data_IF_809328553500
#
_entry.id   IF_809328553500
#
_cell.length_a   1.000
_cell.length_b   1.000
_cell.length_c   1.000
_cell.angle_alpha   90.00
_cell.angle_beta   90.00
_cell.angle_gamma   90.00
#
_symmetry.space_group_name_H-M   'P 1'
#
loop_
_entity.id
_entity.type
_entity.pdbx_description
1 polymer ?
#
# COMPACT_ATOMS: atom_id res chain seq x y z
N UNK A 1 -21.98 37.76 16.55
CA UNK A 1 -21.47 35.99 17.24
C UNK A 1 -21.74 35.12 16.03
N UNK A 2 -20.67 34.25 15.32
CA UNK A 2 -21.13 33.37 14.92
C UNK A 2 -21.58 32.26 15.59
N UNK A 3 -22.48 31.46 15.64
CA UNK A 3 -22.92 30.43 16.16
C UNK A 3 -22.36 29.45 15.12
N UNK A 4 -21.93 28.37 15.43
CA UNK A 4 -21.21 27.06 14.85
C UNK A 4 -22.49 26.25 14.63
N UNK A 5 -23.19 26.00 13.80
CA UNK A 5 -24.57 25.28 13.33
C UNK A 5 -24.19 23.50 13.48
N UNK A 6 -22.67 23.45 13.37
CA UNK A 6 -22.00 22.27 12.85
C UNK A 6 -20.51 21.40 12.41
N UNK A 7 -20.28 20.70 12.70
CA UNK A 7 -18.99 20.19 12.78
C UNK A 7 -18.53 18.96 11.83
N UNK A 8 -17.75 19.12 10.66
CA UNK A 8 -17.71 17.73 10.22
C UNK A 8 -16.07 17.68 9.97
N UNK A 9 -15.66 16.33 11.25
CA UNK A 9 -14.57 15.42 10.39
C UNK A 9 -14.43 14.87 9.63
N UNK A 10 -13.14 15.71 9.15
CA UNK A 10 -12.38 15.09 7.35
C UNK A 10 -11.91 13.79 7.62
N UNK A 11 -11.96 13.38 8.78
CA UNK A 11 -11.34 11.62 8.57
C UNK A 11 -12.52 10.71 7.98
N UNK A 12 -13.91 11.22 7.74
CA UNK A 12 -15.01 10.59 7.86
C UNK A 12 -15.99 10.97 6.68
N UNK A 13 -15.37 11.55 5.64
CA UNK A 13 -16.14 12.51 4.57
C UNK A 13 -15.23 12.32 3.70
N UNK A 14 -16.44 12.74 2.55
CA UNK A 14 -15.42 12.47 1.33
C UNK A 14 -15.88 13.97 0.41
N UNK A 15 -15.42 14.56 -0.20
CA UNK A 15 -15.85 15.66 -1.32
C UNK A 15 -16.23 15.43 -2.61
N UNK A 16 -17.26 16.09 -2.91
CA UNK A 16 -17.70 15.70 -4.49
C UNK A 16 -18.41 17.08 -5.12
N UNK A 17 -18.81 17.04 -6.35
CA UNK A 17 -18.93 18.35 -7.09
C UNK A 17 -20.51 17.64 -7.24
N UNK A 18 -21.57 18.57 -7.07
CA UNK A 18 -22.50 18.98 -7.79
C UNK A 18 -22.56 19.20 -9.09
N UNK A 19 -23.51 18.39 -9.78
CA UNK A 19 -23.41 18.67 -11.07
C UNK A 19 -24.55 19.94 -11.06
N UNK A 20 -24.47 20.96 -12.14
CA UNK A 20 -25.47 21.93 -12.29
C UNK A 20 -27.01 20.96 -12.67
N UNK A 21 -27.23 20.80 -11.43
CA UNK A 21 -29.07 20.42 -11.79
C UNK A 21 -29.46 21.93 -11.03
N UNK A 22 -30.75 22.13 -11.51
CA UNK A 22 -31.58 23.01 -11.29
C UNK A 22 -31.77 23.38 -9.22
N UNK A 23 -31.42 24.42 -8.91
CA UNK A 23 -31.96 24.45 -7.56
C UNK A 23 -33.21 24.76 -7.57
N UNK A 24 -33.52 24.98 -6.33
CA UNK A 24 -35.36 24.84 -6.06
C UNK A 24 -34.63 26.65 -6.42
N UNK A 25 -35.36 27.32 -7.79
CA UNK A 25 -35.39 28.71 -8.37
C UNK A 25 -34.91 28.95 -9.39
N UNK A 26 -34.11 27.68 -9.99
CA UNK A 26 -34.12 27.49 -11.62
C UNK A 26 -32.70 28.66 -12.07
N UNK A 27 -31.96 28.88 -10.94
CA UNK A 27 -30.60 29.23 -10.95
C UNK A 27 -29.14 28.13 -11.26
N UNK A 28 -28.35 27.60 -12.24
CA UNK A 28 -27.40 27.09 -12.24
C UNK A 28 -26.65 27.44 -10.51
N UNK A 29 -26.95 26.87 -10.09
CA UNK A 29 -26.07 26.19 -8.79
C UNK A 29 -24.56 26.12 -8.27
N UNK A 30 -23.45 26.74 -8.59
CA UNK A 30 -22.04 26.60 -7.91
C UNK A 30 -22.03 25.31 -7.13
N UNK A 31 -23.04 24.14 -7.12
CA UNK A 31 -23.07 23.68 -6.21
C UNK A 31 -22.03 22.71 -5.68
N UNK A 32 -21.37 21.99 -4.80
CA UNK A 32 -20.37 20.97 -4.09
C UNK A 32 -21.18 20.30 -2.63
N UNK A 33 -20.10 19.21 -2.42
CA UNK A 33 -20.63 18.84 -0.75
C UNK A 33 -20.19 17.70 -0.57
N UNK A 34 -20.54 17.28 1.09
CA UNK A 34 -19.26 16.82 1.52
C UNK A 34 -20.38 15.19 2.19
N UNK A 35 -20.15 14.23 1.99
CA UNK A 35 -20.64 13.30 2.21
C UNK A 35 -20.17 12.09 3.26
N UNK A 36 -20.79 11.81 3.89
CA UNK A 36 -19.78 10.68 4.93
C UNK A 36 -19.53 9.21 4.23
N UNK A 37 -18.80 8.43 4.59
CA UNK A 37 -18.07 7.21 4.16
C UNK A 37 -18.76 6.30 4.56
N UNK A 38 -18.53 6.54 5.57
CA UNK A 38 -19.46 5.06 6.81
C UNK A 38 -20.08 5.61 7.79
N UNK A 39 -21.20 4.47 8.61
CA UNK A 39 -21.98 4.80 9.73
C UNK A 39 -23.23 4.34 9.38
N UNK A 40 -24.48 4.64 10.29
CA UNK A 40 -25.79 4.16 10.77
C UNK A 40 -26.22 5.47 10.07
N UNK A 41 -25.64 6.97 10.29
CA UNK A 41 -26.41 8.36 10.14
C UNK A 41 -25.27 9.08 8.75
N UNK A 42 -26.27 8.34 7.20
CA UNK A 42 -25.91 9.04 6.35
C UNK A 42 -26.29 10.40 5.86
N UNK A 43 -25.32 11.18 6.32
CA UNK A 43 -25.51 12.72 5.56
C UNK A 43 -24.58 13.41 4.67
N UNK A 44 -25.52 13.99 4.02
CA UNK A 44 -25.44 14.54 2.75
C UNK A 44 -25.15 16.01 3.13
N UNK A 45 -24.26 16.83 3.17
CA UNK A 45 -24.63 18.60 2.82
C UNK A 45 -23.43 19.04 1.73
N UNK A 46 -24.81 19.52 1.29
CA UNK A 46 -24.61 20.87 -0.28
C UNK A 46 -24.73 21.96 0.24
N UNK A 47 -23.26 22.39 -0.16
CA UNK A 47 -23.00 24.37 -0.37
C UNK A 47 -22.87 24.65 -1.19
N UNK A 48 -23.80 25.81 -1.77
CA UNK A 48 -23.74 26.81 -3.18
C UNK A 48 -22.45 27.45 -2.75
N UNK A 49 -21.69 27.85 -3.71
CA UNK A 49 -21.07 29.32 -3.78
C UNK A 49 -21.46 30.29 -4.52
N UNK A 50 -21.13 31.80 -4.41
CA UNK A 50 -21.80 32.64 -5.00
C UNK A 50 -20.92 32.47 -6.31
N UNK A 51 -20.25 32.14 -6.92
CA UNK A 51 -19.28 31.99 -8.20
C UNK A 51 -18.78 30.43 -8.21
N UNK A 52 -18.26 30.51 -9.86
CA UNK A 52 -17.28 29.41 -9.70
C UNK A 52 -15.98 29.01 -9.41
N UNK A 53 -15.08 30.32 -9.16
CA UNK A 53 -13.94 30.52 -8.90
C UNK A 53 -14.04 30.30 -7.26
N UNK A 54 -14.91 30.95 -6.53
CA UNK A 54 -15.22 30.94 -4.98
C UNK A 54 -15.57 28.91 -4.52
N UNK A 55 -16.29 28.40 -5.44
CA UNK A 55 -16.29 26.91 -5.41
C UNK A 55 -15.55 26.44 -5.56
N UNK A 56 -14.38 26.82 -6.58
CA UNK A 56 -13.11 25.93 -6.59
C UNK A 56 -12.20 26.00 -5.72
N UNK A 57 -12.08 27.25 -5.31
CA UNK A 57 -11.31 27.65 -4.14
C UNK A 57 -11.96 26.88 -2.90
N UNK A 58 -12.56 26.96 -2.58
CA UNK A 58 -13.41 26.21 -1.26
C UNK A 58 -13.29 25.21 -1.59
N UNK A 59 -13.40 24.08 -2.16
CA UNK A 59 -12.75 22.82 -2.97
C UNK A 59 -11.56 22.03 -2.64
N UNK A 60 -10.63 23.30 -3.09
CA UNK A 60 -9.25 22.80 -3.04
C UNK A 60 -8.76 23.00 -1.47
N UNK A 61 -9.53 24.18 -0.70
CA UNK A 61 -9.11 24.10 0.64
C UNK A 61 -9.58 22.91 1.30
N UNK A 62 -10.64 22.56 1.55
CA UNK A 62 -11.42 21.17 1.70
C UNK A 62 -10.57 19.76 1.75
N UNK A 63 -10.64 19.78 0.35
CA UNK A 63 -9.32 18.87 -0.13
C UNK A 63 -7.95 18.75 0.64
N UNK A 64 -7.58 19.90 0.54
CA UNK A 64 -6.11 19.96 1.08
C UNK A 64 -6.32 19.95 2.86
N UNK A 65 -7.07 19.93 3.34
CA UNK A 65 -7.75 19.26 4.77
C UNK A 65 -7.84 18.31 4.87
N UNK A 66 -8.61 17.51 3.64
CA UNK A 66 -8.93 15.67 3.70
C UNK A 66 -7.71 15.51 3.37
N UNK A 67 -6.82 15.76 2.58
CA UNK A 67 -5.19 14.90 2.42
C UNK A 67 -4.41 15.19 3.35
N UNK A 68 -4.35 16.30 4.26
CA UNK A 68 -3.74 16.07 5.12
C UNK A 68 -3.85 15.59 6.60
N UNK A 69 -5.25 15.69 6.89
CA UNK A 69 -6.08 14.54 7.79
C UNK A 69 -5.45 12.83 7.70
N UNK A 70 -5.54 12.59 6.34
CA UNK A 70 -5.24 11.51 5.63
C UNK A 70 -3.77 10.83 5.79
N UNK A 71 -2.63 11.95 5.45
CA UNK A 71 -0.93 11.79 5.26
C UNK A 71 -0.99 12.01 6.62
N UNK A 72 -1.61 12.85 7.74
CA UNK A 72 -1.06 12.59 9.06
C UNK A 72 -1.38 11.60 9.73
N UNK A 73 -2.91 10.74 9.62
CA UNK A 73 -3.36 9.28 10.24
C UNK A 73 -2.05 8.16 9.67
N UNK A 74 -1.62 8.76 8.32
CA UNK A 74 -0.06 7.86 7.59
C UNK A 74 0.87 7.62 8.40
N UNK A 75 1.15 8.60 8.39
CA UNK A 75 2.47 9.08 9.23
C UNK A 75 2.74 8.84 10.64
N UNK A 76 1.66 8.52 11.47
CA UNK A 76 1.63 7.32 12.31
C UNK A 76 1.69 6.14 12.35
N UNK A 77 1.81 5.50 11.26
CA UNK A 77 1.75 3.63 10.95
C UNK A 77 3.36 3.22 10.57
N UNK A 78 3.80 2.71 11.19
CA UNK A 78 4.81 1.76 10.68
C UNK A 78 4.61 1.33 9.47
N UNK A 79 4.95 1.88 8.24
CA UNK A 79 4.14 1.25 7.10
C UNK A 79 5.34 0.41 6.89
N UNK A 80 4.63 -1.06 6.44
CA UNK A 80 5.05 -2.20 6.19
C UNK A 80 5.15 -2.25 4.49
N UNK A 81 6.36 -2.16 3.82
CA UNK A 81 6.27 -1.88 2.64
C UNK A 81 5.91 -3.11 1.78
N UNK A 82 5.22 -2.68 0.75
CA UNK A 82 4.68 -4.13 -0.19
C UNK A 82 3.33 -5.03 0.27
N UNK A 83 2.43 -4.16 0.98
CA UNK A 83 1.32 -5.04 1.84
C UNK A 83 -0.22 -4.40 0.71
N UNK A 84 0.36 -3.43 -0.24
CA UNK A 84 -0.67 -3.38 -0.97
C UNK A 84 -1.58 -4.34 -1.61
N UNK A 85 -1.11 -5.11 -2.11
CA UNK A 85 -1.73 -6.61 -2.56
C UNK A 85 -1.89 -7.42 -1.72
N UNK A 86 -1.51 -7.60 -0.59
CA UNK A 86 -1.99 -8.76 0.86
C UNK A 86 -2.76 -8.02 1.39
N UNK A 87 -3.40 -6.60 1.33
CA UNK A 87 -4.14 -5.61 1.99
C UNK A 87 -5.86 -6.14 2.02
N UNK A 88 -6.09 -7.09 0.62
CA UNK A 88 -7.37 -7.42 0.63
C UNK A 88 -8.20 -6.02 0.12
N UNK A 89 -7.48 -5.07 0.06
CA UNK A 89 -8.38 -3.86 -0.37
C UNK A 89 -9.12 -4.32 -1.88
N UNK A 90 -10.47 -4.15 -1.38
CA UNK A 90 -11.76 -4.00 -2.73
C UNK A 90 -11.87 -3.36 -3.79
N UNK A 91 -11.36 -2.35 -3.40
CA UNK A 91 -11.75 -0.63 -4.35
C UNK A 91 -11.47 -1.38 -5.76
N UNK A 92 -11.81 -0.98 -6.74
CA UNK A 92 -11.13 -1.87 -8.21
C UNK A 92 -11.78 -0.34 -8.95
N UNK A 93 -11.19 0.51 -9.91
CA UNK A 93 -12.16 1.19 -10.58
C UNK A 93 -10.69 1.42 -11.77
N UNK A 94 -11.76 0.78 -12.91
CA UNK A 94 -11.14 1.46 -14.07
C UNK A 94 -11.31 2.61 -15.04
N UNK A 95 -10.76 2.93 -15.89
CA UNK A 95 -11.18 4.23 -17.10
C UNK A 95 -10.07 4.85 -17.34
N UNK A 96 -10.24 5.93 -18.42
CA UNK A 96 -9.58 6.31 -18.98
C UNK A 96 -9.32 7.82 -18.62
N UNK A 97 -7.83 8.73 -18.36
CA UNK A 97 -7.20 10.01 -17.83
C UNK A 97 -6.44 10.36 -18.68
N UNK A 98 -6.68 11.72 -18.53
CA UNK A 98 -4.97 12.36 -19.35
C UNK A 98 -4.31 12.09 -18.17
N UNK A 99 -2.40 12.11 -18.29
CA UNK A 99 -1.72 11.86 -17.72
C UNK A 99 -0.49 12.52 -18.01
N UNK A 100 0.16 13.45 -17.45
CA UNK A 100 1.59 14.38 -17.89
C UNK A 100 2.67 13.47 -17.67
N UNK A 101 3.17 13.25 -18.99
CA UNK A 101 4.21 12.63 -19.36
C UNK A 101 5.75 13.64 -18.77
N UNK A 102 6.98 12.86 -19.12
CA UNK A 102 7.92 13.79 -18.71
C UNK A 102 8.16 14.59 -19.29
N UNK A 103 7.71 14.72 -20.79
CA UNK A 103 8.35 15.84 -21.68
C UNK A 103 7.40 17.33 -21.46
N UNK A 104 6.08 17.70 -20.07
CA UNK A 104 5.19 17.97 -19.82
C UNK A 104 3.87 18.02 -20.54
N UNK A 105 3.67 16.80 -21.56
CA UNK A 105 3.01 16.66 -22.32
C UNK A 105 1.72 15.78 -21.86
N UNK A 106 0.45 15.90 -22.08
CA UNK A 106 -0.52 15.18 -21.65
C UNK A 106 -0.71 14.03 -21.98
N UNK A 107 -0.77 12.80 -21.83
CA UNK A 107 -0.93 11.91 -22.88
C UNK A 107 -2.50 10.73 -22.04
N UNK A 108 -3.17 10.47 -23.50
CA UNK A 108 -4.63 9.33 -22.87
C UNK A 108 -3.62 8.14 -22.52
N UNK A 109 -4.48 7.60 -21.26
CA UNK A 109 -4.07 6.50 -20.76
C UNK A 109 -5.02 5.79 -20.07
N UNK A 110 -5.18 4.04 -19.93
CA UNK A 110 -5.62 3.08 -19.23
C UNK A 110 -5.49 3.50 -17.79
N UNK A 111 -6.40 3.70 -17.07
CA UNK A 111 -5.49 3.19 -15.46
C UNK A 111 -6.66 2.62 -14.82
N UNK A 112 -6.06 1.52 -14.06
CA UNK A 112 -6.03 0.56 -13.35
C UNK A 112 -6.33 0.51 -11.78
N UNK A 113 -6.76 1.17 -11.17
CA UNK A 113 -6.84 0.78 -9.56
C UNK A 113 -7.24 -0.45 -9.43
N UNK A 114 -6.66 -1.60 -8.42
CA UNK A 114 -6.84 -2.56 -7.65
C UNK A 114 -5.44 -2.93 -7.07
N UNK A 115 -6.08 -3.67 -5.57
CA UNK A 115 -5.86 -4.03 -4.72
C UNK A 115 -4.18 -3.40 -4.10
N UNK A 116 -4.89 -1.64 -3.71
CA UNK A 116 -4.08 -1.23 -3.64
C UNK A 116 -2.90 0.07 -4.11
N UNK A 117 -2.77 -0.82 -5.17
CA UNK A 117 -1.94 -0.75 -6.74
C UNK A 117 -3.09 0.44 -7.65
N UNK A 118 -2.23 1.86 -8.28
CA UNK A 118 -2.72 2.24 -9.29
C UNK A 118 -1.82 2.38 -10.56
N UNK A 119 -2.30 1.38 -11.56
CA UNK A 119 -1.57 1.19 -12.85
C UNK A 119 -1.28 2.03 -13.65
N UNK A 120 -0.71 2.85 -14.76
CA UNK A 120 -1.05 3.61 -16.03
C UNK A 120 -0.65 3.14 -16.74
N UNK A 121 -1.40 2.71 -18.00
CA UNK A 121 -1.31 1.75 -19.14
C UNK A 121 -1.31 2.07 -20.04
N UNK A 122 -0.80 2.32 -21.07
CA UNK A 122 -1.02 2.72 -22.51
C UNK A 122 -2.14 1.93 -23.48
N UNK A 123 -3.22 3.01 -23.95
CA UNK A 123 -4.98 2.41 -24.87
C UNK A 123 -4.51 1.17 -25.30
N UNK A 124 -3.76 1.26 -26.07
CA UNK A 124 -3.35 0.39 -27.74
C UNK A 124 -3.28 -1.05 -27.06
N UNK A 125 -1.63 -0.99 -26.00
CA UNK A 125 -1.37 -2.56 -25.93
C UNK A 125 -1.34 -2.75 -24.77
N UNK A 126 -1.87 -1.56 -23.54
CA UNK A 126 -1.81 -2.33 -21.92
C UNK A 126 -0.36 -2.34 -21.72
N UNK A 127 0.79 -1.77 -22.39
CA UNK A 127 2.23 -1.45 -22.04
C UNK A 127 1.49 -0.95 -20.39
N UNK A 128 2.37 -1.31 -19.18
CA UNK A 128 2.73 -0.15 -18.02
C UNK A 128 3.76 0.68 -18.15
N UNK A 129 2.95 1.85 -17.56
CA UNK A 129 4.57 3.29 -18.01
C UNK A 129 3.95 3.55 -16.62
N UNK A 130 3.66 3.59 -15.44
CA UNK A 130 3.93 4.00 -14.16
C UNK A 130 3.14 3.12 -13.49
N UNK A 131 3.20 2.42 -12.01
CA UNK A 131 2.88 1.34 -11.48
C UNK A 131 2.76 2.51 -9.85
N UNK A 132 1.94 2.88 -9.26
CA UNK A 132 1.89 3.39 -7.94
C UNK A 132 1.41 2.70 -6.98
N UNK A 133 2.57 2.23 -5.66
CA UNK A 133 1.76 1.44 -4.65
C UNK A 133 1.26 2.33 -3.55
N UNK A 134 0.03 2.81 -3.51
CA UNK A 134 -0.84 3.51 -2.93
C UNK A 134 -0.80 3.77 -0.97
N UNK A 135 -0.14 2.57 -0.51
CA UNK A 135 0.21 2.56 1.06
C UNK A 135 1.27 3.92 1.22
N UNK A 136 1.87 4.23 0.97
CA UNK A 136 2.50 5.68 0.98
C UNK A 136 2.30 6.80 0.52
N UNK A 137 1.07 6.89 -0.50
CA UNK A 137 0.65 7.26 -1.44
C UNK A 137 -0.18 9.15 -0.69
N UNK A 138 -0.38 10.53 -1.52
CA UNK A 138 -1.06 11.10 -1.27
C UNK A 138 -1.71 11.84 -2.61
N UNK A 139 -2.67 12.26 -2.45
CA UNK A 139 -4.05 12.26 -3.70
C UNK A 139 -4.26 13.55 -3.40
N UNK A 140 -4.34 14.81 -4.12
CA UNK A 140 -4.89 16.07 -4.20
C UNK A 140 -5.10 16.50 -5.06
N UNK A 141 -6.01 17.92 -5.35
CA UNK A 141 -6.51 18.54 -6.27
C UNK A 141 -5.32 19.17 -6.76
N UNK A 142 -5.32 19.68 -7.80
CA UNK A 142 -4.76 20.92 -8.46
C UNK A 142 -5.15 21.55 -9.48
N UNK A 143 -4.50 22.48 -9.46
CA UNK A 143 -4.90 23.67 -11.14
C UNK A 143 -4.00 23.75 -11.65
N UNK A 144 -3.95 23.21 -12.98
CA UNK A 144 -2.85 23.67 -14.42
C UNK A 144 -3.52 24.30 -15.19
N UNK A 145 -3.24 25.44 -16.05
CA UNK A 145 -3.25 26.45 -17.04
C UNK A 145 -3.86 26.10 -18.14
N UNK A 146 -3.41 24.96 -18.67
CA UNK A 146 -4.00 24.49 -19.94
C UNK A 146 -4.78 22.71 -19.61
N UNK A 147 -4.90 22.57 -18.10
CA UNK A 147 -6.06 21.47 -17.60
C UNK A 147 -6.66 21.27 -17.09
N UNK A 148 -7.86 22.06 -17.01
CA UNK A 148 -8.70 21.76 -15.89
C UNK A 148 -9.13 19.87 -15.49
N UNK A 149 -9.82 20.27 -14.14
CA UNK A 149 -10.27 19.16 -13.86
C UNK A 149 -8.67 18.29 -13.34
N UNK A 150 -7.59 18.71 -13.14
CA UNK A 150 -6.25 18.12 -12.57
C UNK A 150 -6.61 18.00 -11.56
N UNK A 151 -6.05 16.59 -11.19
CA UNK A 151 -5.01 16.66 -9.75
C UNK A 151 -3.79 15.29 -9.75
N UNK A 152 -3.12 15.33 -8.13
CA UNK A 152 -1.98 14.68 -8.56
C UNK A 152 -2.09 13.81 -7.47
N UNK A 153 -1.26 12.90 -7.78
CA UNK A 153 -0.49 11.97 -6.46
C UNK A 153 0.54 11.72 -6.74
N UNK A 154 0.96 11.78 -4.92
CA UNK A 154 2.44 12.00 -4.93
C UNK A 154 2.77 10.73 -3.82
N UNK A 155 4.00 10.10 -4.44
CA UNK A 155 4.87 9.51 -3.29
C UNK A 155 6.29 10.43 -2.68
N UNK A 156 6.94 9.04 -1.71
CA UNK A 156 8.27 9.63 -1.43
C UNK A 156 9.16 9.81 -3.08
N UNK A 157 9.06 9.06 -4.06
CA UNK A 157 10.15 9.18 -4.94
C UNK A 157 9.31 9.48 -6.31
N UNK A 158 7.80 9.53 -6.55
CA UNK A 158 6.96 9.89 -7.88
C UNK A 158 6.29 11.06 -7.59
N UNK A 159 5.53 11.84 -8.29
CA UNK A 159 4.82 13.13 -8.79
C UNK A 159 4.02 12.72 -10.11
N UNK A 160 2.55 12.16 -10.35
CA UNK A 160 2.19 11.79 -11.21
C UNK A 160 0.94 12.89 -11.45
N UNK A 161 0.79 13.62 -12.17
CA UNK A 161 -0.40 14.79 -12.67
C UNK A 161 -1.81 13.86 -13.45
N UNK A 162 -2.51 13.76 -12.84
CA UNK A 162 -3.73 13.63 -13.73
C UNK A 162 -5.29 14.44 -14.25
N UNK A 163 -5.79 14.25 -15.48
CA UNK A 163 -7.12 14.90 -15.98
C UNK A 163 -8.25 13.88 -15.82
N UNK A 164 -8.98 14.10 -15.48
CA UNK A 164 -10.24 13.63 -16.04
C UNK A 164 -11.31 14.74 -16.93
N UNK A 165 -12.21 14.42 -17.50
CA UNK A 165 -12.78 14.89 -18.45
C UNK A 165 -13.75 15.81 -17.48
N UNK A 166 -14.51 15.94 -16.50
CA UNK A 166 -15.39 16.56 -15.57
C UNK A 166 -14.58 16.88 -14.14
N UNK A 167 -15.49 17.83 -13.30
CA UNK A 167 -14.79 17.78 -11.83
C UNK A 167 -15.53 16.60 -11.30
N UNK A 168 -16.74 16.03 -11.43
CA UNK A 168 -17.61 15.13 -10.65
C UNK A 168 -16.38 13.59 -10.81
N UNK A 169 -16.03 13.65 -12.26
CA UNK A 169 -15.22 12.50 -12.53
C UNK A 169 -13.93 12.79 -11.65
N UNK A 170 -13.05 13.64 -11.60
CA UNK A 170 -11.97 14.23 -10.58
C UNK A 170 -12.35 13.34 -9.24
N UNK A 171 -13.42 14.19 -8.52
CA UNK A 171 -14.05 13.20 -7.40
C UNK A 171 -14.08 12.20 -7.34
N UNK A 172 -14.65 11.31 -8.46
CA UNK A 172 -14.56 9.88 -8.34
C UNK A 172 -13.54 9.29 -7.91
N UNK A 173 -12.51 9.75 -9.04
CA UNK A 173 -11.36 9.45 -9.11
C UNK A 173 -10.49 9.26 -7.59
N UNK A 174 -10.57 10.61 -6.88
CA UNK A 174 -9.73 10.88 -6.02
C UNK A 174 -10.43 10.35 -4.82
N UNK A 175 -11.51 10.26 -4.79
CA UNK A 175 -12.62 9.42 -3.42
C UNK A 175 -11.79 7.72 -3.85
N UNK A 176 -11.86 6.77 -4.79
CA UNK A 176 -12.12 5.85 -4.88
C UNK A 176 -9.87 5.56 -4.50
N UNK A 177 -9.15 6.71 -4.94
CA UNK A 177 -7.22 6.32 -4.33
C UNK A 177 -7.53 6.88 -2.53
N UNK A 178 -8.43 7.62 -2.17
CA UNK A 178 -8.49 7.69 -0.71
C UNK A 178 -9.13 6.58 -0.07
N UNK A 179 -10.31 6.03 -0.65
CA UNK A 179 -10.53 4.64 -0.12
C UNK A 179 -9.88 3.60 0.13
N UNK A 180 -8.50 3.64 -1.19
CA UNK A 180 -7.95 2.52 -1.11
C UNK A 180 -7.11 2.67 -0.12
N UNK A 181 -6.00 3.99 -0.07
CA UNK A 181 -5.40 4.23 0.87
C UNK A 181 -6.05 4.18 2.37
N UNK A 182 -7.03 4.71 2.85
CA UNK A 182 -7.26 4.06 4.02
C UNK A 182 -7.97 2.96 4.75
N UNK A 183 -8.08 2.10 3.34
CA UNK A 183 -8.18 0.60 3.12
C UNK A 183 -6.60 -0.02 3.75
N UNK A 184 -5.59 0.34 2.74
CA UNK A 184 -4.62 -0.02 2.68
C UNK A 184 -4.04 0.32 4.82
N UNK A 185 -4.14 1.07 4.83
CA UNK A 185 -3.99 1.79 6.39
C UNK A 185 -4.52 1.39 7.19
N UNK A 186 -6.12 0.75 7.27
CA UNK A 186 -6.46 0.25 8.10
C UNK A 186 -6.07 -1.09 8.65
N UNK A 187 -5.60 -1.59 7.14
CA UNK A 187 -4.72 -3.03 7.03
C UNK A 187 -3.52 -2.94 8.20
N UNK A 188 -2.73 -2.08 7.88
CA UNK A 188 -1.52 -1.66 8.43
C UNK A 188 -1.45 -1.44 10.01
N UNK A 189 -2.70 -0.90 10.53
CA UNK A 189 -2.72 -0.96 11.83
C UNK A 189 -3.42 -2.33 12.40
N UNK A 190 -4.42 -2.79 11.93
CA UNK A 190 -4.33 -4.15 12.82
C UNK A 190 -2.92 -5.19 12.55
N UNK A 191 -1.75 -5.06 11.78
CA UNK A 191 -0.88 -5.49 11.33
C UNK A 191 0.18 -5.29 12.77
N UNK A 192 0.07 -3.85 13.39
CA UNK A 192 0.90 -3.80 14.51
C UNK A 192 0.82 -4.38 15.86
N UNK A 193 -0.72 -4.43 15.82
CA UNK A 193 -1.38 -5.01 17.27
C UNK A 193 -1.22 -6.49 17.06
N UNK A 194 -0.84 -7.07 15.94
CA UNK A 194 -0.72 -8.67 15.70
C UNK A 194 0.31 -9.13 14.90
N UNK A 195 2.01 -9.13 15.70
CA UNK A 195 3.01 -9.33 15.39
C UNK A 195 3.05 -10.82 14.67
N UNK A 196 2.19 -11.33 14.85
CA UNK A 196 2.17 -12.59 14.46
C UNK A 196 1.40 -13.09 12.80
N UNK A 197 0.95 -11.92 12.46
CA UNK A 197 0.46 -11.25 11.38
C UNK A 197 1.45 -10.59 10.48
N UNK A 198 2.15 -10.03 11.03
CA UNK A 198 3.20 -9.29 10.83
C UNK A 198 4.38 -10.38 9.74
N UNK A 199 4.87 -11.40 10.38
CA UNK A 199 5.49 -12.42 10.51
C UNK A 199 5.36 -13.29 9.04
N UNK A 200 3.40 -13.35 9.08
CA UNK A 200 3.02 -14.32 8.12
C UNK A 200 3.22 -13.21 6.81
N UNK A 201 3.13 -11.65 6.95
CA UNK A 201 3.51 -10.63 5.68
C UNK A 201 4.59 -11.08 5.16
N UNK A 202 5.52 -10.89 6.30
CA UNK A 202 7.33 -11.07 6.16
C UNK A 202 7.89 -12.33 5.02
N UNK A 203 6.68 -13.37 4.56
CA UNK A 203 6.77 -14.87 4.46
C UNK A 203 6.06 -14.77 3.46
N UNK A 204 5.15 -13.53 2.90
CA UNK A 204 4.27 -13.70 1.71
C UNK A 204 5.06 -13.66 0.09
N UNK A 205 4.05 -14.43 -0.52
CA UNK A 205 4.57 -15.12 -2.35
C UNK A 205 4.92 -13.60 -2.34
N UNK A 206 6.14 -13.70 -3.07
CA UNK A 206 6.58 -12.31 -3.96
C UNK A 206 7.51 -11.90 -2.99
N UNK A 207 8.10 -12.30 -1.71
CA UNK A 207 9.05 -11.19 -0.75
C UNK A 207 10.42 -12.13 -1.10
N UNK A 208 11.26 -11.58 -0.69
CA UNK A 208 12.88 -11.96 -0.30
C UNK A 208 12.75 -13.44 1.05
N UNK A 209 11.44 -13.30 1.53
CA UNK A 209 11.32 -14.55 1.93
C UNK A 209 10.77 -15.69 1.47
N UNK A 210 9.97 -15.61 0.50
CA UNK A 210 9.28 -16.63 0.47
C UNK A 210 9.43 -17.76 -0.14
N UNK A 211 10.80 -18.31 -0.34
CA UNK A 211 11.36 -19.46 -0.28
C UNK A 211 12.53 -19.55 0.91
N UNK A 212 12.65 -21.51 1.44
CA UNK A 212 13.77 -21.70 2.23
C UNK A 212 14.89 -21.17 1.42
N UNK A 213 15.35 -20.63 2.76
CA UNK A 213 17.06 -20.01 3.10
C UNK A 213 17.97 -20.86 2.25
N UNK A 214 17.53 -22.43 2.51
CA UNK A 214 18.71 -23.05 3.03
C UNK A 214 17.99 -24.55 1.58
N UNK A 215 17.06 -24.39 1.23
CA UNK A 215 16.40 -25.70 0.27
C UNK A 215 15.72 -25.32 -1.20
N UNK A 216 15.44 -23.81 -0.27
CA UNK A 216 14.44 -23.41 -1.82
C UNK A 216 13.24 -23.48 -1.74
N UNK A 217 12.87 -24.10 -0.98
CA UNK A 217 10.97 -24.56 -0.82
C UNK A 217 10.23 -23.68 -0.46
N UNK A 218 9.40 -23.30 -1.00
CA UNK A 218 8.20 -22.21 -0.84
C UNK A 218 7.53 -22.16 0.44
N UNK A 219 7.12 -23.13 1.29
CA UNK A 219 6.49 -23.71 2.00
C UNK A 219 7.46 -22.66 3.53
N UNK A 220 7.49 -22.21 3.88
CA UNK A 220 8.16 -21.61 4.61
C UNK A 220 7.17 -21.79 6.26
N UNK A 221 7.97 -22.57 7.31
CA UNK A 221 7.38 -22.45 8.33
C UNK A 221 8.09 -22.43 9.81
N UNK A 222 9.29 -21.68 9.50
CA UNK A 222 10.21 -21.49 10.84
C UNK A 222 10.96 -20.05 10.42
N UNK A 223 11.11 -19.41 11.86
CA UNK A 223 12.60 -18.55 11.49
C UNK A 223 13.13 -19.09 12.34
N UNK A 224 14.71 -18.91 11.64
CA UNK A 224 15.87 -18.83 13.00
C UNK A 224 16.12 -17.47 13.30
N UNK A 225 16.16 -16.83 14.24
CA UNK A 225 16.06 -15.72 15.13
C UNK A 225 17.62 -15.05 14.99
N UNK A 226 18.43 -15.91 15.74
CA UNK A 226 19.81 -16.47 15.85
C UNK A 226 20.43 -15.47 14.06
N UNK A 227 20.11 -16.21 12.94
CA UNK A 227 20.83 -16.27 11.78
C UNK A 227 19.86 -14.98 11.15
N UNK A 228 18.64 -14.37 11.37
CA UNK A 228 18.25 -13.75 10.56
C UNK A 228 17.30 -13.99 9.56
N UNK A 229 17.03 -15.88 9.34
CA UNK A 229 16.73 -16.74 7.92
C UNK A 229 15.24 -17.09 8.46
N UNK A 230 14.25 -17.59 7.32
CA UNK A 230 13.42 -18.03 7.18
C UNK A 230 13.51 -19.36 6.76
N UNK A 231 13.35 -20.58 7.27
CA UNK A 231 13.40 -21.97 6.90
C UNK A 231 12.19 -22.36 6.96
N UNK A 232 12.38 -23.99 5.30
CA UNK A 232 10.93 -24.54 5.27
C UNK A 232 11.17 -25.92 7.13
N UNK A 233 10.02 -26.70 7.36
CA UNK A 233 10.31 -27.25 8.49
C UNK A 233 11.24 -28.51 8.79
N UNK A 234 11.50 -28.88 7.45
CA UNK A 234 12.59 -29.67 7.36
C UNK A 234 13.96 -29.39 7.57
N UNK A 235 13.81 -28.49 7.05
CA UNK A 235 15.67 -27.60 7.28
C UNK A 235 15.57 -27.27 8.61
N UNK A 236 14.37 -26.30 9.43
CA UNK A 236 14.26 -26.30 10.71
C UNK A 236 15.07 -27.08 11.72
N UNK A 237 14.59 -28.42 11.03
CA UNK A 237 14.83 -29.39 12.41
C UNK A 237 16.40 -29.75 12.47
N UNK A 238 17.02 -29.47 11.59
CA UNK A 238 18.00 -29.58 11.40
C UNK A 238 19.03 -28.78 12.23
N UNK A 239 18.49 -27.71 12.11
CA UNK A 239 19.42 -26.13 12.88
C UNK A 239 19.39 -26.72 14.26
N UNK A 240 18.31 -27.54 14.96
CA UNK A 240 18.06 -28.18 16.28
C UNK A 240 19.17 -28.87 16.82
N UNK A 241 19.60 -29.95 16.15
CA UNK A 241 20.87 -30.46 16.43
C UNK A 241 22.09 -30.01 16.57
N UNK A 242 22.58 -28.84 15.72
CA UNK A 242 23.81 -27.58 15.47
C UNK A 242 24.10 -27.22 17.02
N UNK A 243 22.40 -26.65 17.24
CA UNK A 243 22.97 -25.64 18.60
C UNK A 243 21.98 -25.70 19.63
N UNK A 244 22.98 -25.92 20.88
CA UNK A 244 22.13 -25.25 22.08
C UNK A 244 22.14 -23.35 21.88
N UNK A 245 22.39 -23.14 21.14
CA UNK A 245 22.42 -21.45 20.34
C UNK A 245 21.27 -20.80 19.35
N UNK A 246 20.99 -21.20 18.48
CA UNK A 246 19.98 -21.29 17.78
C UNK A 246 18.22 -20.92 18.24
N UNK A 247 18.12 -19.65 17.89
CA UNK A 247 16.39 -19.32 18.48
C UNK A 247 15.62 -19.57 17.37
N UNK A 248 15.13 -20.57 17.32
CA UNK A 248 13.88 -21.33 16.73
C UNK A 248 12.72 -21.01 16.87
N UNK A 249 11.93 -20.39 15.76
CA UNK A 249 10.48 -19.69 16.34
C UNK A 249 9.49 -20.01 14.89
N UNK A 250 8.33 -20.78 15.38
CA UNK A 250 7.15 -20.91 14.24
C UNK A 250 6.71 -19.52 13.77
N UNK A 251 6.49 -20.04 12.70
CA UNK A 251 6.35 -18.51 10.95
C UNK A 251 4.53 -18.30 11.83
N UNK A 252 4.25 -19.95 11.75
CA UNK A 252 2.20 -20.21 12.27
C UNK A 252 1.97 -19.93 13.21
N UNK A 253 1.21 -21.47 13.69
CA UNK A 253 0.51 -21.63 14.79
C UNK A 253 1.75 -22.05 16.15
N UNK A 254 1.34 -20.91 17.14
CA UNK A 254 2.06 -21.24 18.12
C UNK A 254 3.40 -20.47 18.07
N UNK A 255 3.68 -19.68 17.24
CA UNK A 255 4.46 -18.55 16.91
C UNK A 255 4.00 -17.26 17.94
N UNK A 256 4.88 -16.93 19.49
CA UNK A 256 4.57 -16.16 20.11
C UNK A 256 5.39 -14.92 19.72
N UNK A 257 5.36 -13.51 18.97
CA UNK A 257 6.11 -12.99 18.18
C UNK A 257 6.54 -11.59 19.07
N UNK A 258 7.22 -11.21 19.35
CA UNK A 258 6.96 -9.24 19.89
C UNK A 258 7.40 -9.02 18.71
N UNK A 259 7.09 -7.59 18.90
CA UNK A 259 7.24 -6.59 17.80
C UNK A 259 8.99 -6.32 17.10
N UNK A 260 9.73 -6.22 18.51
CA UNK A 260 11.42 -6.81 17.89
C UNK A 260 11.66 -7.52 17.23
N UNK A 261 11.05 -8.53 17.68
CA UNK A 261 11.78 -10.02 16.87
C UNK A 261 11.48 -9.65 15.55
N UNK A 262 10.01 -9.54 15.04
CA UNK A 262 9.72 -8.77 14.03
C UNK A 262 9.93 -8.20 12.76
N UNK A 263 10.68 -6.81 13.44
CA UNK A 263 11.30 -5.72 13.23
C UNK A 263 12.58 -5.99 12.91
N UNK A 264 13.01 -6.80 14.22
CA UNK A 264 14.74 -7.97 13.32
C UNK A 264 14.48 -8.38 12.41
N UNK A 265 13.58 -9.24 11.95
CA UNK A 265 13.25 -10.35 11.30
C UNK A 265 13.39 -9.25 9.47
N UNK A 266 12.50 -8.22 9.53
CA UNK A 266 12.48 -7.44 8.66
C UNK A 266 13.65 -6.66 8.02
N UNK A 267 14.51 -6.54 8.77
CA UNK A 267 15.36 -5.95 8.87
C UNK A 267 16.42 -7.02 8.07
N UNK A 268 16.59 -8.11 8.53
CA UNK A 268 17.56 -9.31 8.10
C UNK A 268 16.71 -9.91 7.33
N UNK A 269 16.44 -11.09 6.89
CA UNK A 269 15.44 -11.64 5.68
C UNK A 269 16.23 -12.08 5.17
N UNK A 270 15.88 -13.83 4.42
CA UNK A 270 16.89 -14.63 3.77
C UNK A 270 17.67 -14.28 2.89
N UNK A 271 17.37 -12.90 1.86
CA UNK A 271 17.99 -12.12 1.06
C UNK A 271 19.71 -11.92 1.41
N UNK A 272 19.52 -11.28 2.77
CA UNK A 272 20.70 -10.51 3.21
C UNK A 272 21.25 -11.59 3.77
N UNK A 273 20.97 -12.18 4.60
CA UNK A 273 21.66 -13.11 5.63
C UNK A 273 21.76 -14.32 5.41
N UNK A 274 20.94 -14.64 4.09
CA UNK A 274 21.64 -16.05 3.07
C UNK A 274 22.56 -15.78 2.63
N UNK A 275 22.53 -14.45 2.37
CA UNK A 275 24.11 -14.53 1.36
C UNK A 275 25.09 -14.51 1.83
N UNK A 276 24.88 -13.71 3.16
CA UNK A 276 26.25 -13.11 4.00
C UNK A 276 26.50 -14.63 5.00
N UNK A 277 25.57 -15.49 5.06
CA UNK A 277 26.13 -17.05 5.55
C UNK A 277 26.66 -17.80 4.40
N UNK A 278 26.34 -17.71 2.89
CA UNK A 278 26.81 -18.51 2.10
C UNK A 278 27.99 -18.64 1.97
N UNK A 279 28.85 -17.11 2.06
CA UNK A 279 30.26 -17.28 2.27
C UNK A 279 30.94 -18.02 3.11
N UNK A 280 29.83 -18.81 4.49
CA UNK A 280 31.01 -19.85 4.90
C UNK A 280 31.08 -21.25 4.27
N UNK A 281 30.40 -21.69 3.30
CA UNK A 281 30.17 -22.72 2.32
C UNK A 281 31.15 -22.78 1.43
N UNK A 282 31.84 -24.15 1.92
CA UNK A 282 33.12 -24.36 0.44
C UNK A 282 32.38 -24.37 -0.38
N UNK A 283 33.42 -24.23 -1.07
CA UNK A 283 32.89 -24.62 -2.65
C UNK A 283 32.54 -25.45 -3.05
N UNK A 284 32.79 -26.72 -3.25
CA UNK A 284 32.41 -28.31 -3.39
C UNK A 284 30.98 -28.20 -3.02
N UNK A 285 30.52 -28.06 -1.86
CA UNK A 285 29.23 -27.79 -1.52
C UNK A 285 27.87 -27.10 -1.78
N UNK A 286 27.36 -27.40 -2.20
CA UNK A 286 26.23 -27.10 -3.58
C UNK A 286 24.56 -26.71 -2.47
N UNK A 287 24.10 -25.57 -3.07
CA UNK A 287 23.23 -25.17 -2.13
C UNK A 287 22.07 -26.54 -2.63
N UNK A 288 21.60 -27.28 -2.06
CA UNK A 288 20.81 -28.44 -1.97
C UNK A 288 19.09 -27.83 -2.64
N UNK A 289 18.19 -28.59 -3.54
CA UNK A 289 17.23 -28.32 -3.78
C UNK A 289 16.33 -29.08 -2.72
N UNK A 290 14.85 -28.83 -2.67
CA UNK A 290 13.82 -29.38 -1.94
C UNK A 290 13.69 -30.76 -1.94
N UNK A 291 13.86 -31.41 -2.87
CA UNK A 291 14.30 -33.14 -3.12
C UNK A 291 15.73 -33.15 -3.07
N UNK A 292 16.11 -32.95 -2.74
CA UNK A 292 18.18 -32.96 -2.00
C UNK A 292 17.89 -34.14 -1.16
N UNK A 293 18.49 -35.24 -1.46
CA UNK A 293 19.06 -35.81 -0.05
C UNK A 293 19.01 -35.76 1.78
N UNK A 294 18.82 -36.06 2.19
CA UNK A 294 18.96 -35.45 3.75
C UNK A 294 20.09 -35.32 4.07
N UNK A 295 21.32 -35.86 3.78
CA UNK A 295 22.95 -35.76 3.69
C UNK A 295 23.57 -34.15 3.31
N UNK A 296 22.92 -34.37 2.09
CA UNK A 296 23.44 -33.17 1.22
C UNK A 296 22.70 -32.09 2.15
N UNK A 297 21.80 -32.12 2.40
CA UNK A 297 21.01 -30.70 3.24
C UNK A 297 21.51 -30.65 4.92
N UNK A 298 22.05 -31.48 5.51
CA UNK A 298 22.75 -31.66 6.53
C UNK A 298 24.08 -30.65 6.15
N UNK A 299 24.99 -31.44 5.20
CA UNK A 299 26.36 -30.91 5.15
C UNK A 299 26.50 -29.32 5.10
N UNK A 300 25.45 -29.13 4.26
CA UNK A 300 25.22 -27.46 3.90
C UNK A 300 25.16 -26.65 4.77
N UNK A 301 23.57 -27.05 5.98
CA UNK A 301 23.38 -26.29 7.02
C UNK A 301 24.71 -26.04 7.75
N UNK A 302 25.20 -27.31 7.76
CA UNK A 302 26.58 -27.44 8.55
C UNK A 302 27.55 -26.51 8.21
N UNK A 303 27.89 -26.69 7.03
CA UNK A 303 28.89 -25.63 6.42
C UNK A 303 28.35 -24.27 6.66
N UNK A 304 26.93 -24.14 6.25
CA UNK A 304 26.51 -21.81 6.36
C UNK A 304 26.21 -22.06 7.29
N UNK A 305 25.93 -22.29 8.59
CA UNK A 305 25.74 -21.53 10.09
C UNK A 305 26.99 -22.36 11.38
N UNK A 306 27.94 -22.39 11.01
CA UNK A 306 29.26 -22.76 11.48
C UNK A 306 29.84 -21.47 11.92
#
# INVERSE_FOLDING_TARGET
>A
WFQYGMCVDFQSVELFDEEAGAGEGGELGFGFGLRKISGSDKFHHIFYAPDQKRKDQWMKNIDRGISETIECDASRLCIVSGVEERSGVKVKKEGILKVMGSTGKWHRRKINLSNGILEVQTVKDSVVKERLLLGGCTVRMMEVSDRQYSFQISSSSQLVAFAAESNVKRFEWINSIRDSIRAIMAYQERLKDNPGLMVKELVGKGTDNDCCADCGKAEIEWANLTAGVFVCRLCGSYHRPLTHKMKLKPVGRGGKWTIEEVLLMKQRGNKRCGAELEENVEEHVKKPTETAPLNDKVEYIENKYR
#
